data_IF_888347309082
#
_entry.id   IF_888347309082
#
_cell.length_a   1.000
_cell.length_b   1.000
_cell.length_c   1.000
_cell.angle_alpha   90.00
_cell.angle_beta   90.00
_cell.angle_gamma   90.00
#
_symmetry.space_group_name_H-M   'P 1'
#
loop_
_entity.id
_entity.type
_entity.pdbx_description
1 polymer ?
#
# COMPACT_ATOMS: atom_id res chain seq x y z
N UNK A 1 -6.51 2.55 27.41
CA UNK A 1 -5.49 1.52 27.91
C UNK A 1 -4.57 1.73 28.87
N UNK A 2 -3.51 2.77 28.78
CA UNK A 2 -2.45 3.39 29.64
C UNK A 2 -2.86 3.29 30.89
N UNK A 3 -4.24 3.85 31.53
CA UNK A 3 -4.91 4.42 32.36
C UNK A 3 -5.99 2.86 33.19
N UNK A 4 -5.92 1.83 32.02
CA UNK A 4 -6.64 0.92 33.06
C UNK A 4 -5.58 -0.57 33.33
N UNK A 5 -4.05 0.02 32.59
CA UNK A 5 -2.77 -0.69 32.71
C UNK A 5 -2.56 -0.43 34.27
N UNK A 6 -2.34 0.82 34.60
CA UNK A 6 -2.10 2.10 35.68
C UNK A 6 -2.30 1.16 36.66
N UNK A 7 -4.03 1.21 36.83
CA UNK A 7 -4.66 1.23 37.99
C UNK A 7 -4.89 -0.53 38.25
N UNK A 8 -4.26 -1.43 37.43
CA UNK A 8 -4.31 -2.72 37.56
C UNK A 8 -2.81 -3.56 37.58
N UNK A 9 -1.82 -2.40 37.50
CA UNK A 9 -0.54 -3.17 38.15
C UNK A 9 -0.04 -3.36 39.19
N UNK A 10 0.20 -4.32 39.58
CA UNK A 10 0.58 -5.41 40.55
C UNK A 10 1.95 -5.90 41.03
N UNK A 11 2.92 -6.33 40.08
CA UNK A 11 3.94 -6.62 40.13
C UNK A 11 4.60 -5.39 38.98
N UNK A 12 5.98 -5.59 38.90
CA UNK A 12 6.93 -5.06 38.32
C UNK A 12 6.75 -5.55 36.60
N UNK A 13 6.35 -4.79 35.54
CA UNK A 13 6.12 -5.52 34.31
C UNK A 13 6.86 -4.45 33.14
N UNK A 14 7.03 -5.47 32.29
CA UNK A 14 7.49 -4.57 30.69
C UNK A 14 5.99 -4.03 30.16
N UNK A 15 5.98 -2.96 29.85
CA UNK A 15 4.60 -2.55 28.93
C UNK A 15 5.31 -2.41 27.41
N UNK A 16 4.81 -3.61 26.29
CA UNK A 16 5.33 -3.08 25.37
C UNK A 16 4.21 -2.43 24.25
N UNK A 17 4.52 -1.20 24.05
CA UNK A 17 3.77 -0.99 22.37
C UNK A 17 4.53 -1.10 21.34
N UNK A 18 3.17 -2.10 20.78
CA UNK A 18 2.96 -2.76 18.80
C UNK A 18 2.97 -1.64 18.16
N UNK A 19 1.57 -1.13 18.43
CA UNK A 19 0.95 -0.20 17.38
C UNK A 19 1.90 0.59 17.00
N UNK A 20 1.81 1.11 15.60
CA UNK A 20 2.56 2.49 14.73
C UNK A 20 2.41 3.46 15.51
N UNK A 21 3.04 4.28 16.82
CA UNK A 21 2.57 5.40 17.61
C UNK A 21 3.56 6.27 17.35
N UNK A 22 3.19 7.87 17.61
CA UNK A 22 3.33 9.02 16.88
C UNK A 22 5.47 8.92 18.06
N UNK A 23 6.67 9.45 17.17
CA UNK A 23 7.52 9.41 17.88
C UNK A 23 7.40 10.33 19.75
N UNK A 24 7.61 9.52 20.62
CA UNK A 24 7.67 9.70 22.22
C UNK A 24 6.56 9.88 22.65
N UNK A 25 5.47 8.76 22.17
CA UNK A 25 4.06 8.43 22.30
C UNK A 25 4.79 7.19 24.06
N UNK A 26 5.64 7.06 24.20
CA UNK A 26 6.31 5.77 25.49
C UNK A 26 6.06 7.03 26.36
N UNK A 27 6.74 8.24 26.26
CA UNK A 27 7.10 8.95 27.31
C UNK A 27 5.33 9.54 28.32
N UNK A 28 4.53 10.02 27.36
CA UNK A 28 3.02 9.96 27.02
C UNK A 28 2.06 8.73 27.85
N UNK A 29 2.41 7.87 27.63
CA UNK A 29 1.94 6.49 27.67
C UNK A 29 2.76 6.23 29.27
N UNK A 30 3.82 6.56 29.66
CA UNK A 30 4.19 6.21 31.02
C UNK A 30 4.03 6.88 32.26
N UNK A 31 3.86 8.35 31.81
CA UNK A 31 3.28 9.38 32.43
C UNK A 31 1.94 8.97 32.83
N UNK A 32 0.65 8.76 32.18
CA UNK A 32 -0.57 8.01 32.04
C UNK A 32 -0.55 6.92 33.37
N UNK A 33 0.37 6.37 32.95
CA UNK A 33 0.92 5.04 33.99
C UNK A 33 1.30 5.31 35.10
N UNK A 34 1.96 6.18 35.52
CA UNK A 34 2.09 6.61 36.90
C UNK A 34 1.28 7.18 37.53
N UNK A 35 0.60 8.27 36.61
CA UNK A 35 -0.42 8.89 37.41
C UNK A 35 -1.45 8.16 38.04
N UNK A 36 -1.70 7.04 37.32
CA UNK A 36 -3.19 5.82 37.64
C UNK A 36 -2.13 4.85 38.93
N UNK A 37 -1.19 4.80 38.85
CA UNK A 37 -1.11 3.65 40.35
C UNK A 37 -1.62 3.71 41.18
N UNK A 38 -2.02 2.38 41.59
CA UNK A 38 -2.50 2.14 42.71
C UNK A 38 -1.96 1.68 43.73
N UNK A 39 -0.50 1.31 43.39
CA UNK A 39 0.70 0.68 43.68
C UNK A 39 2.05 1.83 43.80
N UNK A 40 2.88 1.46 44.03
CA UNK A 40 4.36 1.76 44.09
C UNK A 40 5.11 1.11 43.62
N UNK A 41 4.62 0.45 42.35
CA UNK A 41 5.13 -0.79 41.35
C UNK A 41 5.76 -0.43 40.16
N UNK A 42 6.91 -0.84 40.24
CA UNK A 42 7.42 -0.30 38.87
C UNK A 42 7.18 -0.81 37.62
N UNK A 43 7.53 -0.14 36.48
CA UNK A 43 7.26 -0.80 35.13
C UNK A 43 8.16 -0.15 34.24
N UNK A 44 8.48 -0.97 33.09
CA UNK A 44 9.40 -0.31 32.04
C UNK A 44 8.58 -0.45 30.80
N UNK A 45 8.88 0.61 29.97
CA UNK A 45 8.36 0.75 28.76
C UNK A 45 8.90 0.29 27.73
N UNK A 46 8.18 -0.32 26.67
CA UNK A 46 9.36 -0.74 25.41
C UNK A 46 8.45 -0.60 23.83
N UNK A 47 9.14 -0.35 23.33
CA UNK A 47 8.54 0.49 22.06
C UNK A 47 8.83 -1.08 20.91
N UNK A 48 8.36 -1.60 20.74
CA UNK A 48 8.58 -2.55 19.52
C UNK A 48 7.51 -2.53 18.23
N UNK A 49 7.67 -2.10 17.72
CA UNK A 49 6.92 -1.70 15.80
C UNK A 49 7.13 -3.16 15.38
N UNK A 50 5.86 -3.07 14.51
CA UNK A 50 5.35 -4.64 13.67
C UNK A 50 6.30 -3.88 12.10
N UNK A 51 6.59 -4.98 11.77
CA UNK A 51 6.75 -4.56 10.21
C UNK A 51 5.82 -5.46 9.06
N UNK A 52 5.03 -6.38 9.41
CA UNK A 52 4.02 -7.34 9.10
C UNK A 52 3.35 -6.28 7.33
N UNK A 53 3.21 -7.62 6.43
CA UNK A 53 2.42 -6.88 5.27
C UNK A 53 1.15 -7.78 5.79
N UNK A 54 -0.22 -7.06 5.38
CA UNK A 54 -1.75 -7.40 5.05
C UNK A 54 -1.17 -8.66 4.09
N UNK A 55 -1.95 -9.90 3.72
CA UNK A 55 -1.73 -11.37 2.97
C UNK A 55 -0.59 -12.05 3.18
N UNK A 56 0.37 -11.16 4.24
CA UNK A 56 1.53 -11.71 4.71
C UNK A 56 2.00 -11.72 5.94
N UNK A 57 1.25 -11.19 6.66
CA UNK A 57 1.33 -11.03 7.82
C UNK A 57 2.10 -12.36 9.00
N UNK A 58 1.43 -13.87 8.93
CA UNK A 58 1.97 -14.98 9.62
C UNK A 58 3.16 -14.92 9.39
N UNK A 59 3.81 -15.02 7.87
CA UNK A 59 5.40 -15.35 7.27
C UNK A 59 6.19 -14.37 7.83
N UNK A 60 5.40 -12.99 7.35
CA UNK A 60 6.28 -12.00 7.83
C UNK A 60 6.79 -12.04 9.71
N UNK A 61 5.87 -12.44 10.25
CA UNK A 61 5.90 -12.33 11.76
C UNK A 61 6.70 -13.78 12.68
N UNK A 62 6.82 -15.04 11.74
CA UNK A 62 7.44 -15.66 11.67
C UNK A 62 8.99 -15.60 11.54
N UNK A 63 9.23 -15.30 10.46
CA UNK A 63 10.15 -15.43 9.54
C UNK A 63 10.92 -13.80 9.04
N UNK A 64 10.80 -12.85 10.30
CA UNK A 64 11.11 -11.50 10.07
C UNK A 64 12.59 -11.10 9.62
N UNK A 65 12.40 -10.11 8.70
CA UNK A 65 14.17 -9.43 8.18
C UNK A 65 14.77 -8.77 9.63
N UNK A 66 14.10 -8.48 10.68
CA UNK A 66 14.75 -7.80 11.45
C UNK A 66 13.54 -7.66 12.70
N UNK A 67 13.30 -7.83 14.06
CA UNK A 67 12.57 -7.12 15.14
C UNK A 67 13.50 -6.00 15.69
N UNK A 68 12.72 -4.72 15.81
CA UNK A 68 13.24 -3.70 16.33
C UNK A 68 12.25 -3.23 17.95
N UNK A 69 13.58 -3.36 19.07
CA UNK A 69 13.57 -3.39 20.41
C UNK A 69 14.11 -1.65 20.87
N UNK A 70 13.38 -0.93 21.20
CA UNK A 70 13.31 0.29 22.03
C UNK A 70 13.13 0.33 23.29
N UNK A 71 14.06 0.35 24.09
CA UNK A 71 14.15 -0.22 25.32
C UNK A 71 15.21 0.91 25.92
N UNK A 72 14.82 1.43 27.15
CA UNK A 72 15.84 2.24 28.09
C UNK A 72 16.70 1.24 29.13
N UNK A 73 16.42 0.84 29.54
CA UNK A 73 17.05 -0.47 30.44
C UNK A 73 17.18 -2.25 29.45
N UNK A 74 18.68 -2.56 30.57
CA UNK A 74 18.89 -3.94 29.92
C UNK A 74 18.20 -4.82 30.31
N UNK A 75 17.10 -4.79 31.41
CA UNK A 75 16.34 -5.59 32.11
C UNK A 75 15.03 -5.94 31.06
N UNK A 76 14.39 -4.39 31.18
CA UNK A 76 12.85 -4.58 30.07
C UNK A 76 13.68 -5.44 28.09
N UNK A 77 14.88 -5.16 28.10
CA UNK A 77 15.27 -5.65 26.88
C UNK A 77 15.56 -7.01 26.73
N UNK A 78 16.50 -7.59 27.52
CA UNK A 78 16.54 -9.02 27.89
C UNK A 78 15.32 -9.82 27.79
N UNK A 79 13.95 -9.16 28.70
CA UNK A 79 13.00 -10.30 28.69
C UNK A 79 12.05 -9.77 27.05
N UNK A 80 12.28 -9.06 26.57
CA UNK A 80 11.64 -8.89 25.22
C UNK A 80 12.58 -9.93 23.80
N UNK A 81 13.77 -9.58 24.47
CA UNK A 81 14.07 -11.01 23.35
C UNK A 81 14.13 -11.75 24.12
N UNK A 82 14.16 -12.91 25.14
CA UNK A 82 13.55 -13.75 25.62
C UNK A 82 12.26 -14.32 24.79
N UNK A 83 11.07 -13.37 24.67
CA UNK A 83 10.10 -13.55 23.79
C UNK A 83 10.27 -14.09 22.53
N UNK A 84 10.93 -13.50 21.94
CA UNK A 84 11.31 -13.72 20.64
C UNK A 84 12.10 -14.94 20.05
N UNK A 85 13.27 -15.39 20.96
CA UNK A 85 14.02 -16.32 21.50
C UNK A 85 13.38 -17.28 20.37
N UNK A 86 12.44 -17.93 20.93
CA UNK A 86 11.46 -19.08 20.15
C UNK A 86 11.42 -18.59 18.82
N UNK A 87 11.54 -17.75 17.63
CA UNK A 87 11.49 -17.40 16.91
C UNK A 87 12.24 -18.06 15.47
N UNK A 88 13.33 -18.14 16.14
CA UNK A 88 14.42 -18.80 15.88
C UNK A 88 15.77 -19.36 16.34
N UNK A 89 16.05 -20.76 15.46
CA UNK A 89 16.79 -21.71 15.98
C UNK A 89 18.22 -21.19 16.30
N UNK A 90 19.06 -20.46 15.50
CA UNK A 90 19.91 -19.69 15.64
C UNK A 90 19.97 -18.36 16.57
N UNK A 91 19.96 -16.92 15.38
CA UNK A 91 19.49 -15.69 16.21
C UNK A 91 18.55 -14.99 15.30
N UNK A 92 17.43 -14.45 16.07
CA UNK A 92 16.61 -13.51 15.47
C UNK A 92 17.68 -12.24 15.43
N UNK A 93 17.24 -11.75 14.20
CA UNK A 93 17.80 -10.14 13.90
C UNK A 93 17.88 -9.31 14.64
N UNK A 94 17.92 -8.89 16.29
CA UNK A 94 17.34 -8.18 16.90
C UNK A 94 17.55 -6.48 16.74
N UNK A 95 17.14 -5.73 16.48
CA UNK A 95 17.63 -4.54 17.00
C UNK A 95 17.75 -4.00 17.75
N UNK A 96 18.09 -3.98 19.03
CA UNK A 96 18.33 -2.75 20.24
C UNK A 96 18.74 -1.39 20.24
N UNK A 97 17.51 -0.52 20.62
CA UNK A 97 18.00 0.84 20.70
C UNK A 97 17.00 1.81 21.52
N UNK A 98 16.92 3.27 21.42
CA UNK A 98 16.12 3.64 22.25
C UNK A 98 14.25 3.86 22.24
N UNK A 99 13.33 4.39 22.80
CA UNK A 99 12.42 4.08 22.58
C UNK A 99 12.20 5.09 21.10
N UNK A 100 12.32 6.02 21.38
CA UNK A 100 12.37 6.99 20.50
C UNK A 100 12.85 6.68 18.90
N UNK A 101 13.73 6.14 19.14
CA UNK A 101 14.73 5.75 18.02
C UNK A 101 13.46 4.71 17.28
N UNK A 102 13.10 3.42 18.12
CA UNK A 102 12.36 2.73 17.89
C UNK A 102 11.06 3.15 16.88
N UNK A 103 10.43 3.84 17.82
CA UNK A 103 9.11 4.68 17.17
C UNK A 103 9.84 5.42 15.67
N UNK A 104 10.62 5.76 15.23
CA UNK A 104 11.26 6.58 14.20
C UNK A 104 11.04 5.50 13.18
N UNK A 105 11.99 4.57 13.62
CA UNK A 105 12.25 3.57 12.41
C UNK A 105 11.17 3.30 11.75
N UNK A 106 9.82 2.88 12.65
CA UNK A 106 9.00 2.56 11.49
C UNK A 106 8.10 3.61 10.53
N UNK A 107 8.20 4.75 10.95
CA UNK A 107 7.82 6.03 9.93
C UNK A 107 8.59 6.14 8.94
N UNK A 108 10.14 6.24 9.22
CA UNK A 108 10.95 6.32 8.78
C UNK A 108 11.13 4.72 7.42
N UNK A 109 10.84 3.63 7.99
CA UNK A 109 10.92 2.70 7.10
C UNK A 109 9.58 2.69 6.20
N UNK A 110 8.37 2.92 6.60
CA UNK A 110 7.28 2.89 5.71
C UNK A 110 7.47 4.72 5.07
N UNK A 111 7.72 5.25 4.86
CA UNK A 111 8.02 6.74 4.09
C UNK A 111 9.11 6.64 3.28
N UNK A 112 9.68 5.34 3.35
CA UNK A 112 11.26 5.27 2.44
C UNK A 112 10.15 4.35 1.15
N UNK A 113 9.75 3.47 1.79
CA UNK A 113 9.00 2.44 0.87
C UNK A 113 7.96 3.05 0.07
N UNK A 114 7.45 4.16 0.27
CA UNK A 114 6.16 5.24 -0.56
C UNK A 114 6.92 6.19 -1.57
N UNK A 115 8.32 6.58 -1.13
CA UNK A 115 8.73 7.28 -1.58
C UNK A 115 9.54 6.49 -2.88
N UNK A 116 9.99 5.05 -2.62
CA UNK A 116 10.42 4.17 -3.95
C UNK A 116 9.12 4.06 -5.18
N UNK A 117 8.30 3.80 -4.52
CA UNK A 117 6.30 3.75 -5.08
C UNK A 117 6.69 5.32 -5.91
N UNK A 118 6.38 6.54 -5.49
CA UNK A 118 6.23 7.38 -6.13
C UNK A 118 7.40 7.95 -6.90
N UNK A 119 8.71 8.12 -6.55
CA UNK A 119 10.26 7.95 -7.83
C UNK A 119 9.76 6.96 -8.96
N UNK A 120 9.47 5.37 -8.57
CA UNK A 120 9.52 4.75 -10.18
C UNK A 120 8.14 5.01 -10.66
N UNK A 121 7.15 5.40 -10.38
CA UNK A 121 5.93 5.98 -10.88
C UNK A 121 6.08 7.81 -11.81
N UNK A 122 7.13 8.11 -10.98
CA UNK A 122 7.51 9.30 -12.10
C UNK A 122 8.50 9.02 -13.38
N UNK A 123 9.07 8.11 -12.51
CA UNK A 123 9.94 7.07 -13.58
C UNK A 123 9.14 6.89 -14.90
N UNK A 124 8.26 6.46 -14.71
CA UNK A 124 6.92 5.99 -15.05
C UNK A 124 6.80 6.39 -16.35
N UNK A 125 6.21 7.68 -15.80
CA UNK A 125 5.53 8.79 -16.56
C UNK A 125 6.69 9.48 -17.65
N UNK A 126 8.18 9.57 -17.39
CA UNK A 126 9.44 10.37 -18.16
C UNK A 126 9.09 8.97 -19.22
N UNK A 127 9.38 7.94 -19.09
CA UNK A 127 9.27 6.43 -19.89
C UNK A 127 8.42 7.14 -21.07
N UNK A 128 7.18 6.84 -20.76
CA UNK A 128 6.27 7.22 -21.65
C UNK A 128 6.33 8.06 -22.72
N UNK A 129 6.80 9.27 -22.18
CA UNK A 129 7.35 10.37 -23.33
C UNK A 129 8.30 9.78 -23.69
N UNK A 130 9.71 9.59 -23.94
CA UNK A 130 10.83 9.56 -24.26
C UNK A 130 10.78 8.23 -25.12
N UNK A 131 9.93 7.36 -25.39
CA UNK A 131 9.88 5.69 -25.23
C UNK A 131 10.80 4.51 -24.96
N UNK A 132 10.90 5.20 -23.94
CA UNK A 132 11.46 3.86 -22.78
C UNK A 132 9.98 3.14 -21.79
N UNK A 133 10.74 1.80 -21.47
CA UNK A 133 10.42 0.93 -20.72
C UNK A 133 10.99 1.30 -19.38
N UNK A 134 10.04 1.09 -18.44
CA UNK A 134 10.11 1.66 -17.22
C UNK A 134 10.55 0.48 -16.58
N UNK A 135 9.89 -0.93 -17.03
CA UNK A 135 10.34 -2.35 -16.37
C UNK A 135 11.75 -2.77 -16.65
N UNK A 136 12.75 -2.13 -17.67
CA UNK A 136 13.80 -2.35 -18.26
C UNK A 136 14.54 -1.86 -17.37
N UNK A 137 13.90 0.06 -17.01
CA UNK A 137 14.80 1.04 -15.97
C UNK A 137 14.86 0.05 -14.38
N UNK A 138 13.66 0.01 -14.10
CA UNK A 138 13.41 -0.50 -13.02
C UNK A 138 14.22 -2.05 -12.19
N UNK A 139 14.66 -2.65 -13.57
CA UNK A 139 15.20 -4.08 -13.64
C UNK A 139 16.88 -3.82 -13.26
N UNK A 140 17.31 -2.72 -14.00
CA UNK A 140 18.83 -2.38 -14.18
C UNK A 140 18.96 -1.84 -13.21
N UNK A 141 18.05 -0.53 -12.71
CA UNK A 141 18.93 0.24 -11.50
C UNK A 141 18.13 -0.70 -10.04
N UNK A 142 17.48 -1.86 -10.06
CA UNK A 142 17.14 -2.74 -8.88
C UNK A 142 18.64 -3.78 -9.04
N UNK A 143 19.25 -3.37 -9.91
CA UNK A 143 20.25 -4.93 -10.05
C UNK A 143 21.73 -4.16 -9.05
N UNK A 144 21.60 -2.97 -9.01
CA UNK A 144 22.94 -1.99 -8.44
C UNK A 144 22.20 -2.33 -6.72
N UNK A 145 22.76 -3.22 -5.49
CA UNK A 145 22.85 -3.76 -4.22
C UNK A 145 22.62 -2.81 -3.84
N UNK A 146 22.75 -1.14 -3.99
CA UNK A 146 22.62 -0.39 -3.14
C UNK A 146 20.73 0.11 -2.80
N UNK A 147 20.71 -0.49 -4.15
CA UNK A 147 19.04 0.23 -4.47
C UNK A 147 17.79 -1.03 -3.99
N UNK A 148 18.07 -1.85 -4.00
CA UNK A 148 17.21 -3.08 -4.00
C UNK A 148 16.27 -2.96 -5.10
N UNK A 149 15.69 -4.39 -5.77
CA UNK A 149 14.95 -4.31 -6.96
C UNK A 149 13.32 -4.07 -6.55
N UNK A 150 13.16 -4.50 -4.85
CA UNK A 150 11.64 -4.71 -3.96
C UNK A 150 11.45 -3.19 -4.29
N UNK A 151 10.13 -2.93 -4.42
CA UNK A 151 9.11 -1.48 -4.22
C UNK A 151 9.41 -0.73 -5.70
N UNK A 152 10.30 -1.21 -6.66
CA UNK A 152 10.08 -1.03 -7.85
C UNK A 152 9.14 -1.13 -8.86
N UNK A 153 8.13 -1.52 -8.83
CA UNK A 153 7.08 -1.72 -9.71
C UNK A 153 6.29 -0.64 -9.84
N UNK A 154 6.20 0.48 -10.77
CA UNK A 154 5.04 1.10 -11.41
C UNK A 154 3.72 0.67 -11.34
N UNK A 155 2.88 1.41 -10.95
CA UNK A 155 1.42 1.06 -10.65
C UNK A 155 0.38 2.54 -10.54
N UNK A 156 -0.92 1.90 -10.54
CA UNK A 156 -2.00 3.45 -10.07
C UNK A 156 -1.39 4.17 -9.06
N UNK A 157 -0.96 4.25 -8.18
CA UNK A 157 -0.13 4.47 -6.95
C UNK A 157 -0.49 3.54 -5.88
N UNK A 158 -0.06 4.03 -4.66
CA UNK A 158 0.45 3.14 -3.49
C UNK A 158 -1.00 3.77 -2.92
N UNK A 159 -1.58 2.52 -1.47
CA UNK A 159 -2.69 3.02 -0.90
C UNK A 159 -2.44 1.81 0.51
N UNK A 160 -3.52 1.65 1.30
CA UNK A 160 -3.54 1.23 2.34
C UNK A 160 -3.93 1.76 3.45
N UNK A 161 -3.81 1.02 4.47
CA UNK A 161 -3.71 2.14 5.72
C UNK A 161 -2.70 2.34 6.28
N UNK A 162 -1.97 1.94 6.39
CA UNK A 162 0.14 1.79 6.63
C UNK A 162 0.38 3.14 5.97
N UNK A 163 1.14 3.50 4.60
CA UNK A 163 1.80 4.13 3.97
C UNK A 163 1.02 5.88 3.78
N UNK A 164 -0.02 5.71 3.34
CA UNK A 164 -0.40 7.04 3.36
C UNK A 164 -0.63 8.37 5.04
N UNK A 165 -1.09 7.19 5.68
CA UNK A 165 -1.20 7.53 7.30
C UNK A 165 0.17 7.97 8.07
N UNK A 166 0.74 6.94 7.88
CA UNK A 166 2.24 6.98 8.16
C UNK A 166 3.17 7.98 7.67
N UNK A 167 2.90 8.53 6.55
CA UNK A 167 3.99 9.81 5.89
C UNK A 167 3.10 11.23 6.38
N UNK A 168 1.81 11.17 6.03
CA UNK A 168 1.66 12.06 6.42
C UNK A 168 1.72 12.42 7.73
N UNK A 169 1.68 11.33 8.78
CA UNK A 169 2.09 11.47 10.16
C UNK A 169 3.46 11.65 10.77
N UNK A 170 3.93 11.64 9.86
CA UNK A 170 5.52 11.78 10.04
C UNK A 170 5.91 13.54 9.36
N UNK A 171 5.15 13.54 8.45
CA UNK A 171 5.64 15.09 8.02
C UNK A 171 4.80 16.15 8.96
N UNK A 172 3.67 15.89 9.13
CA UNK A 172 3.24 16.78 10.78
C UNK A 172 4.16 16.44 11.93
N UNK A 173 3.95 15.49 12.13
CA UNK A 173 5.02 15.51 13.45
C UNK A 173 6.38 16.15 13.13
N UNK A 174 7.17 15.95 11.76
CA UNK A 174 8.35 16.67 11.95
C UNK A 174 7.93 18.31 11.88
N UNK A 175 6.70 18.66 10.65
CA UNK A 175 6.49 20.08 10.96
C UNK A 175 6.49 20.76 12.66
N UNK A 176 5.38 20.20 13.06
CA UNK A 176 5.89 20.70 14.83
C UNK A 176 6.67 20.98 15.11
N UNK A 177 7.70 19.73 15.08
CA UNK A 177 9.37 19.99 15.26
C UNK A 177 10.44 21.27 14.42
N UNK A 178 9.43 22.08 13.78
CA UNK A 178 10.03 23.13 12.46
C UNK A 178 11.26 22.54 11.63
N UNK A 179 10.91 21.05 10.98
CA UNK A 179 11.69 19.96 10.34
C UNK A 179 11.06 19.88 9.15
N UNK A 180 10.97 21.05 7.99
CA UNK A 180 10.07 20.10 6.50
C UNK A 180 10.28 18.67 6.24
N UNK A 181 10.17 17.83 5.73
CA UNK A 181 10.32 16.89 5.23
C UNK A 181 9.57 16.65 3.74
N UNK A 182 10.77 17.85 2.74
CA UNK A 182 10.52 17.59 1.60
C UNK A 182 10.37 16.77 0.72
N UNK A 183 11.12 15.88 0.65
CA UNK A 183 11.24 14.88 -0.17
C UNK A 183 9.73 13.77 0.34
N UNK A 184 9.19 13.43 1.55
CA UNK A 184 8.32 12.36 1.71
C UNK A 184 7.30 13.51 0.97
N UNK A 185 6.87 14.80 1.36
CA UNK A 185 5.63 15.49 0.65
C UNK A 185 5.62 15.17 -0.77
N UNK A 186 6.57 16.04 -1.10
CA UNK A 186 7.03 15.66 -2.83
C UNK A 186 6.10 13.77 -3.23
N UNK A 187 6.95 12.49 -2.89
CA UNK A 187 6.48 11.64 -2.69
C UNK A 187 4.84 11.77 -2.31
N UNK A 188 3.90 12.60 -1.49
CA UNK A 188 2.95 12.37 -1.38
C UNK A 188 1.90 12.70 -2.35
N UNK A 189 2.44 13.91 -2.71
CA UNK A 189 1.65 14.48 -3.89
C UNK A 189 2.00 13.56 -5.07
N UNK A 190 3.10 13.28 -5.38
CA UNK A 190 3.41 12.24 -6.79
C UNK A 190 2.29 11.22 -6.86
N UNK A 191 2.16 10.62 -5.37
CA UNK A 191 1.28 9.47 -5.46
C UNK A 191 -0.27 10.03 -5.73
N UNK A 192 -0.68 11.22 -4.96
CA UNK A 192 -2.23 12.01 -5.61
C UNK A 192 -2.57 11.91 -7.11
N UNK A 193 -0.87 12.67 -7.66
CA UNK A 193 -1.22 12.45 -9.36
C UNK A 193 -1.16 11.46 -9.47
N UNK A 194 -0.07 10.08 -9.46
CA UNK A 194 -0.35 9.23 -10.27
C UNK A 194 -1.62 8.71 -10.09
N UNK A 195 -2.64 8.78 -8.95
CA UNK A 195 -3.79 8.34 -9.29
C UNK A 195 -5.29 8.96 -10.11
N UNK A 196 -5.09 10.19 -9.95
CA UNK A 196 -5.67 11.07 -11.39
C UNK A 196 -5.23 11.17 -12.54
N UNK A 197 -3.78 10.40 -12.66
CA UNK A 197 -2.96 9.84 -14.31
C UNK A 197 -3.83 8.70 -14.68
N UNK A 198 -3.54 7.48 -14.17
CA UNK A 198 -4.80 6.43 -14.34
C UNK A 198 -6.26 6.93 -15.11
N UNK A 199 -6.93 8.07 -14.35
CA UNK A 199 -8.15 8.33 -14.56
C UNK A 199 -7.82 8.59 -16.00
N UNK A 200 -6.83 9.76 -16.42
CA UNK A 200 -6.72 10.37 -17.39
C UNK A 200 -6.06 9.35 -18.72
N UNK A 201 -5.35 8.51 -18.43
CA UNK A 201 -5.16 6.95 -19.61
C UNK A 201 -6.22 6.32 -20.02
N UNK A 202 -7.38 5.94 -18.88
CA UNK A 202 -8.33 5.32 -19.31
C UNK A 202 -9.09 6.41 -20.44
N UNK A 203 -9.73 7.98 -19.89
CA UNK A 203 -9.80 8.78 -20.89
C UNK A 203 -9.42 8.78 -21.99
N UNK A 204 -7.48 8.90 -22.20
CA UNK A 204 -7.36 9.20 -23.63
C UNK A 204 -7.53 7.94 -24.35
N UNK A 205 -8.03 6.76 -23.92
CA UNK A 205 -8.55 5.51 -24.68
C UNK A 205 -9.67 5.56 -24.91
N UNK A 206 -10.64 6.81 -24.27
CA UNK A 206 -12.34 5.98 -24.14
C UNK A 206 -13.08 7.67 -25.45
N UNK A 207 -12.38 8.62 -24.79
CA UNK A 207 -12.44 9.79 -25.21
C UNK A 207 -13.44 9.95 -23.96
N UNK A 208 -14.74 11.14 -23.90
CA UNK A 208 -15.84 11.22 -22.67
C UNK A 208 -16.12 10.06 -22.24
N UNK A 209 -16.70 9.74 -20.73
CA UNK A 209 -16.85 9.07 -20.19
C UNK A 209 -18.46 8.79 -19.91
N UNK A 210 -19.11 9.75 -20.56
CA UNK A 210 -20.65 10.11 -20.26
C UNK A 210 -21.29 9.04 -20.75
N UNK A 211 -22.37 8.03 -20.22
CA UNK A 211 -22.93 6.96 -21.07
C UNK A 211 -22.24 5.43 -21.22
N UNK A 212 -20.90 5.67 -20.65
CA UNK A 212 -19.53 4.68 -20.72
C UNK A 212 -20.00 3.41 -20.19
N UNK A 213 -20.11 2.16 -20.39
CA UNK A 213 -20.35 1.04 -19.23
C UNK A 213 -18.55 0.68 -19.30
N UNK A 214 -17.89 1.32 -17.84
CA UNK A 214 -16.52 0.59 -17.52
C UNK A 214 -16.74 -0.64 -16.84
N UNK A 215 -15.81 -1.22 -17.20
CA UNK A 215 -15.27 -2.87 -16.25
C UNK A 215 -14.15 -2.41 -15.41
N UNK A 216 -14.24 -2.54 -13.49
CA UNK A 216 -13.07 -2.39 -13.26
C UNK A 216 -12.69 -3.86 -12.17
N UNK A 217 -11.50 -4.32 -12.29
CA UNK A 217 -10.73 -5.32 -12.30
C UNK A 217 -10.29 -5.17 -10.85
N UNK A 218 -10.17 -5.51 -9.46
CA UNK A 218 -9.58 -5.20 -8.42
C UNK A 218 -10.31 -3.72 -8.22
N UNK A 219 -10.31 -3.97 -6.52
CA UNK A 219 -10.93 -2.63 -5.70
C UNK A 219 -10.11 -2.36 -4.38
N UNK A 220 -9.75 -3.52 -3.89
CA UNK A 220 -8.49 -3.97 -3.02
C UNK A 220 -7.26 -2.83 -3.28
N UNK A 221 -6.58 -2.11 -2.38
CA UNK A 221 -5.45 -1.89 -2.64
C UNK A 221 -3.94 -2.74 -3.06
N UNK A 222 -4.30 -3.43 -2.97
CA UNK A 222 -3.53 -4.65 -3.16
C UNK A 222 -4.00 -5.70 -3.21
N UNK A 223 -3.28 -7.04 -3.66
CA UNK A 223 -3.82 -8.48 -4.04
C UNK A 223 -3.89 -8.86 -1.98
N UNK A 224 -4.66 -10.10 -1.70
CA UNK A 224 -5.16 -10.70 -0.87
C UNK A 224 -5.21 -9.77 0.44
N UNK A 225 -6.14 -8.89 0.07
CA UNK A 225 -6.63 -8.25 1.46
C UNK A 225 -8.02 -7.68 0.82
N UNK A 226 -8.99 -7.55 1.30
CA UNK A 226 -9.84 -6.53 1.51
C UNK A 226 -9.84 -5.30 2.07
N UNK A 227 -9.06 -4.36 2.39
CA UNK A 227 -8.54 -3.27 2.28
C UNK A 227 -8.67 -2.68 1.09
N UNK A 228 -9.82 -1.69 1.53
CA UNK A 228 -9.96 -0.88 0.07
C UNK A 228 -9.60 0.82 0.26
N UNK A 229 -8.81 1.13 2.17
CA UNK A 229 -8.75 2.36 2.22
C UNK A 229 -7.02 2.71 1.64
N UNK A 230 -7.52 4.07 1.40
CA UNK A 230 -6.94 4.63 0.40
C UNK A 230 -6.14 4.16 -1.15
N UNK A 231 -7.71 3.17 -1.38
CA UNK A 231 -7.09 2.22 -2.62
C UNK A 231 -6.72 3.27 -4.01
N UNK A 232 -6.16 2.91 -5.37
CA UNK A 232 -6.30 4.17 -6.07
C UNK A 232 -8.15 3.99 -7.16
N UNK A 233 -8.63 2.70 -6.72
CA UNK A 233 -9.79 2.14 -7.56
C UNK A 233 -10.51 3.37 -7.02
N UNK A 234 -10.42 3.45 -5.65
CA UNK A 234 -11.65 4.59 -5.24
C UNK A 234 -11.25 6.22 -5.91
N UNK A 235 -10.40 6.54 -6.43
CA UNK A 235 -10.09 7.49 -7.28
C UNK A 235 -10.85 7.40 -8.82
N UNK A 236 -10.25 6.21 -8.88
CA UNK A 236 -11.29 5.69 -10.64
C UNK A 236 -12.42 5.87 -10.62
N UNK A 237 -12.91 4.98 -9.84
CA UNK A 237 -14.77 4.58 -9.58
C UNK A 237 -15.06 6.38 -9.18
N UNK A 238 -14.90 6.86 -8.58
CA UNK A 238 -15.53 8.35 -7.85
C UNK A 238 -15.35 9.17 -9.48
N UNK A 239 -14.30 9.08 -10.42
CA UNK A 239 -13.92 10.31 -11.26
C UNK A 239 -14.94 9.35 -12.37
N UNK A 240 -14.93 8.21 -12.85
CA UNK A 240 -15.88 8.12 -13.57
C UNK A 240 -17.33 8.07 -13.44
N UNK A 241 -17.89 7.89 -11.83
CA UNK A 241 -19.00 8.33 -11.60
C UNK A 241 -19.87 9.80 -11.66
N UNK A 242 -18.43 10.86 -11.44
CA UNK A 242 -18.71 11.95 -11.58
C UNK A 242 -19.05 12.44 -13.00
N UNK A 243 -18.59 11.70 -13.64
CA UNK A 243 -18.47 11.77 -14.87
C UNK A 243 -19.41 11.70 -15.78
N UNK A 244 -20.64 10.47 -15.18
CA UNK A 244 -21.71 10.19 -16.31
C UNK A 244 -21.48 8.29 -16.31
N UNK A 245 -20.47 7.98 -16.04
CA UNK A 245 -20.00 6.29 -16.28
C UNK A 245 -21.26 5.54 -15.62
N UNK A 246 -21.41 4.38 -15.90
CA UNK A 246 -21.47 3.63 -15.32
C UNK A 246 -20.65 2.30 -15.03
N UNK A 247 -20.37 1.59 -14.09
CA UNK A 247 -19.98 0.75 -13.41
C UNK A 247 -19.79 -0.11 -12.94
N UNK A 248 -19.39 -1.12 -13.33
CA UNK A 248 -19.32 -3.07 -13.33
C UNK A 248 -17.78 -2.92 -12.76
N UNK A 249 -18.49 -3.52 -10.85
CA UNK A 249 -16.57 -3.67 -10.83
C UNK A 249 -16.37 -5.11 -10.33
N UNK A 250 -15.63 -6.43 -10.15
CA UNK A 250 -14.95 -7.17 -9.20
C UNK A 250 -13.93 -7.21 -8.49
N UNK A 251 -13.93 -7.41 -7.34
CA UNK A 251 -13.00 -7.89 -6.60
C UNK A 251 -12.87 -8.96 -5.76
N UNK A 252 -12.19 -10.04 -5.93
CA UNK A 252 -12.43 -11.33 -5.45
C UNK A 252 -13.14 -11.56 -3.59
N UNK A 253 -12.26 -10.25 -2.93
CA UNK A 253 -12.54 -10.27 -1.40
C UNK A 253 -12.70 -9.28 -1.08
N UNK A 254 -12.71 -8.13 -2.10
CA UNK A 254 -13.19 -6.33 -1.81
C UNK A 254 -14.62 -5.86 -1.98
N UNK A 255 -15.28 -6.97 -2.96
CA UNK A 255 -16.44 -6.21 -3.24
C UNK A 255 -17.34 -5.62 -2.03
N UNK A 256 -17.81 -6.14 -0.69
CA UNK A 256 -18.49 -5.73 0.27
C UNK A 256 -17.60 -4.46 0.50
N UNK A 257 -16.61 -4.37 1.31
CA UNK A 257 -15.84 -3.23 1.82
C UNK A 257 -15.64 -2.05 0.88
N UNK A 258 -15.63 -2.42 -0.70
CA UNK A 258 -15.49 -1.32 -1.30
C UNK A 258 -17.50 -0.61 -1.84
N UNK A 259 -18.17 -1.23 -1.44
CA UNK A 259 -19.73 -1.15 -1.53
C UNK A 259 -20.06 -0.02 -0.13
N UNK A 260 -19.15 -0.38 0.77
CA UNK A 260 -19.27 0.57 1.98
C UNK A 260 -19.21 2.34 1.23
N UNK A 261 -17.94 2.54 0.66
CA UNK A 261 -17.91 3.62 -0.21
C UNK A 261 -19.14 4.35 -2.21
N UNK A 262 -19.07 3.60 -2.44
CA UNK A 262 -19.72 3.23 -3.41
C UNK A 262 -21.15 2.55 -4.08
N UNK A 263 -21.97 2.43 -2.56
CA UNK A 263 -23.07 1.74 -3.23
C UNK A 263 -24.35 1.45 -4.16
N UNK A 264 -23.90 2.47 -5.24
CA UNK A 264 -24.20 2.67 -6.50
C UNK A 264 -23.75 1.97 -8.00
N UNK A 265 -23.16 1.08 -7.71
CA UNK A 265 -22.07 0.31 -8.88
C UNK A 265 -22.77 -0.94 -9.15
N UNK A 266 -22.65 -1.41 -10.26
CA UNK A 266 -22.73 -3.02 -10.14
C UNK A 266 -21.46 -4.08 -9.82
N UNK A 267 -21.86 -4.52 -8.68
CA UNK A 267 -20.54 -5.14 -7.92
C UNK A 267 -20.87 -7.25 -8.54
N UNK A 268 -20.77 -7.05 -9.06
CA UNK A 268 -20.15 -8.66 -10.52
C UNK A 268 -19.81 -10.17 -9.25
N UNK A 269 -19.86 -11.02 -10.18
CA UNK A 269 -19.60 -12.17 -9.22
C UNK A 269 -17.97 -12.95 -9.60
N UNK A 270 -18.09 -12.59 -10.95
CA UNK A 270 -16.75 -12.79 -11.25
C UNK A 270 -16.73 -11.85 -12.42
N UNK A 271 -14.94 -12.13 -13.01
CA UNK A 271 -14.44 -11.19 -13.82
C UNK A 271 -15.10 -10.98 -14.89
N UNK A 272 -15.38 -12.26 -15.34
CA UNK A 272 -16.45 -12.27 -16.83
C UNK A 272 -17.66 -11.55 -16.81
N UNK A 273 -18.22 -11.43 -15.63
CA UNK A 273 -19.68 -10.33 -15.19
C UNK A 273 -19.25 -8.73 -15.36
N UNK A 274 -18.14 -8.62 -15.08
CA UNK A 274 -17.75 -7.08 -14.79
C UNK A 274 -17.17 -6.94 -15.91
N UNK A 275 -16.79 -7.49 -16.91
CA UNK A 275 -15.79 -7.32 -18.29
C UNK A 275 -17.15 -7.19 -19.32
N UNK A 276 -17.88 -8.05 -18.92
CA UNK A 276 -19.30 -8.31 -20.03
C UNK A 276 -19.97 -6.92 -20.79
N UNK A 277 -20.42 -6.36 -21.74
CA UNK A 277 -21.15 -5.35 -22.38
C UNK A 277 -20.31 -4.35 -21.84
N UNK A 278 -19.24 -4.18 -21.74
CA UNK A 278 -18.37 -3.24 -21.38
C UNK A 278 -18.23 -2.63 -22.63
N UNK A 279 -17.83 -0.91 -22.56
CA UNK A 279 -16.93 0.12 -23.74
C UNK A 279 -15.37 0.12 -23.34
N UNK A 280 -15.31 -0.25 -21.94
CA UNK A 280 -13.34 -0.49 -21.13
C UNK A 280 -13.40 -1.14 -20.22
N UNK A 281 -12.57 -1.42 -19.73
CA UNK A 281 -11.90 -2.28 -18.38
C UNK A 281 -10.53 -1.56 -18.15
N UNK A 282 -10.73 -1.76 -16.86
CA UNK A 282 -9.37 -0.92 -16.05
C UNK A 282 -8.79 -2.40 -14.97
N UNK A 283 -7.96 -2.66 -15.23
CA UNK A 283 -6.94 -3.19 -13.75
C UNK A 283 -6.76 -2.34 -13.24
N UNK A 284 -6.82 -2.53 -11.85
CA UNK A 284 -6.76 -1.89 -10.81
C UNK A 284 -5.62 -2.42 -9.88
N UNK A 285 -5.96 -3.49 -9.71
CA UNK A 285 -5.32 -4.80 -9.04
C UNK A 285 -4.85 -5.83 -9.48
N UNK A 286 -3.41 -6.04 -8.75
CA UNK A 286 -2.87 -7.29 -9.16
C UNK A 286 -3.11 -8.90 -9.14
N UNK A 287 -4.44 -9.17 -8.85
CA UNK A 287 -4.78 -10.35 -8.26
C UNK A 287 -4.62 -10.99 -9.40
N UNK A 288 -4.01 -12.36 -8.63
CA UNK A 288 -3.35 -13.69 -9.65
C UNK A 288 -4.39 -14.34 -10.70
N UNK A 289 -6.08 -14.54 -10.66
CA UNK A 289 -6.69 -14.60 -11.56
C UNK A 289 -7.15 -13.70 -12.59
N UNK A 290 -6.46 -12.35 -12.89
CA UNK A 290 -6.91 -11.75 -13.54
C UNK A 290 -5.40 -11.39 -14.53
N UNK A 291 -3.82 -12.30 -14.51
CA UNK A 291 -3.08 -12.62 -14.63
C UNK A 291 -3.40 -13.99 -15.65
N UNK A 292 -4.19 -14.62 -16.09
CA UNK A 292 -4.70 -15.57 -16.50
C UNK A 292 -5.87 -15.75 -17.22
N UNK A 293 -6.25 -14.12 -17.52
CA UNK A 293 -7.16 -13.99 -18.36
C UNK A 293 -7.04 -14.04 -20.01
N UNK A 294 -7.91 -14.88 -20.61
CA UNK A 294 -7.32 -14.86 -21.91
C UNK A 294 -8.11 -14.08 -22.92
N UNK A 295 -6.39 -13.08 -23.64
CA UNK A 295 -7.61 -11.72 -24.32
C UNK A 295 -8.72 -12.04 -25.64
N UNK A 296 -8.55 -13.39 -26.02
CA UNK A 296 -9.74 -13.37 -26.88
C UNK A 296 -10.95 -13.79 -26.25
N UNK A 297 -10.82 -14.66 -25.21
CA UNK A 297 -12.27 -13.98 -24.23
C UNK A 297 -12.77 -13.20 -23.80
N UNK A 298 -11.84 -12.03 -23.04
CA UNK A 298 -12.34 -10.53 -23.04
C UNK A 298 -12.73 -10.12 -24.15
N UNK A 299 -12.28 -10.11 -24.95
CA UNK A 299 -12.69 -9.44 -26.86
C UNK A 299 -13.77 -9.82 -26.66
N UNK A 300 -14.51 -11.06 -26.42
CA UNK A 300 -15.59 -11.68 -27.12
C UNK A 300 -16.45 -11.38 -25.96
N UNK A 301 -16.33 -10.52 -24.69
CA UNK A 301 -17.04 -10.56 -23.61
C UNK A 301 -17.65 -9.10 -23.59
N UNK A 302 -16.51 -8.12 -24.21
CA UNK A 302 -16.27 -6.69 -24.10
C UNK A 302 -17.56 -6.08 -25.41
N UNK A 303 -17.82 -5.01 -25.01
CA UNK A 303 -18.45 -4.42 -26.36
C UNK A 303 -17.51 -3.63 -27.20
N UNK A 304 -16.32 -3.06 -26.85
CA UNK A 304 -15.37 -2.55 -27.01
C UNK A 304 -13.46 -3.18 -26.71
N UNK A 305 -13.26 -3.31 -27.24
CA UNK A 305 -11.89 -3.85 -27.15
C UNK A 305 -10.77 -3.30 -26.56
N UNK A 306 -11.41 -2.08 -25.32
CA UNK A 306 -11.01 -1.65 -25.10
C UNK A 306 -9.87 -1.34 -22.81
N UNK A 307 -8.58 -1.66 -23.14
CA UNK A 307 -8.09 -1.98 -21.60
C UNK A 307 -6.81 -0.61 -21.05
N UNK A 308 -7.23 -0.41 -20.23
CA UNK A 308 -6.07 0.13 -19.30
C UNK A 308 -5.68 -0.80 -17.99
N UNK A 309 -4.17 -1.42 -18.46
CA UNK A 309 -3.08 -2.09 -17.23
C UNK A 309 -3.10 -1.68 -16.66
N UNK A 310 -3.40 -1.03 -15.47
CA UNK A 310 -3.01 -0.12 -14.11
C UNK A 310 -1.53 -0.78 -13.38
N UNK A 311 -1.62 -2.42 -13.57
CA UNK A 311 -0.73 -3.14 -12.65
C UNK A 311 0.48 -4.10 -13.63
N UNK A 312 0.48 -3.80 -15.32
CA UNK A 312 1.58 -3.89 -16.11
C UNK A 312 1.19 -6.24 -15.86
N UNK A 313 0.41 -6.19 -15.41
CA UNK A 313 0.35 -7.62 -15.52
C UNK A 313 -0.10 -8.93 -16.82
N UNK A 314 -1.20 -8.09 -17.62
CA UNK A 314 -1.44 -8.87 -19.31
C UNK A 314 -0.40 -8.39 -20.08
N UNK A 315 -0.35 -9.45 -21.33
CA UNK A 315 0.19 -9.97 -22.03
C UNK A 315 0.08 -8.94 -23.35
N UNK A 316 0.78 -7.61 -23.47
CA UNK A 316 0.66 -6.62 -24.26
C UNK A 316 0.82 -7.31 -25.93
N UNK A 317 1.81 -8.13 -26.27
CA UNK A 317 2.10 -9.00 -26.98
C UNK A 317 0.18 -9.94 -27.63
N UNK A 318 -0.07 -10.26 -26.36
CA UNK A 318 -1.42 -10.85 -26.70
C UNK A 318 -2.88 -9.94 -27.15
N UNK A 319 -2.72 -8.34 -26.17
CA UNK A 319 -3.65 -7.43 -26.52
C UNK A 319 -3.54 -7.15 -27.85
N UNK A 320 -2.27 -6.96 -28.33
CA UNK A 320 -2.30 -6.33 -29.86
C UNK A 320 -2.63 -7.35 -30.68
N UNK A 321 -1.98 -8.73 -30.43
CA UNK A 321 -2.35 -9.54 -31.71
C UNK A 321 -4.12 -9.96 -31.83
N UNK A 322 -4.62 -9.79 -30.48
CA UNK A 322 -6.13 -9.25 -30.72
C UNK A 322 -6.94 -8.29 -30.98
N UNK A 323 -6.15 -7.34 -31.23
CA UNK A 323 -6.50 -6.21 -31.70
C UNK A 323 -7.26 -4.99 -30.73
N UNK A 324 -6.73 -4.85 -29.59
CA UNK A 324 -6.97 -4.15 -28.52
C UNK A 324 -6.55 -2.92 -28.21
N UNK A 325 -7.27 -1.49 -28.08
CA UNK A 325 -6.81 -0.32 -27.57
C UNK A 325 -6.29 -0.39 -26.85
N UNK A 326 -5.37 -0.45 -26.18
CA UNK A 326 -4.42 -0.87 -24.56
C UNK A 326 -3.46 0.41 -24.21
N UNK A 327 -3.57 0.14 -22.77
CA UNK A 327 -2.45 1.31 -21.98
C UNK A 327 -1.82 0.74 -21.15
N UNK A 328 -0.60 0.97 -20.42
CA UNK A 328 -0.07 0.57 -19.20
C UNK A 328 0.71 1.57 -18.70
N UNK A 329 1.09 1.22 -17.46
CA UNK A 329 2.27 2.04 -16.95
C UNK A 329 3.71 2.21 -17.23
N UNK A 330 4.15 3.47 -17.68
CA UNK A 330 5.62 3.43 -17.95
C UNK A 330 6.15 2.51 -18.92
N UNK A 331 5.57 2.88 -20.08
CA UNK A 331 6.01 1.65 -21.72
C UNK A 331 4.92 2.72 -22.87
N UNK A 332 5.76 2.63 -23.69
CA UNK A 332 5.68 3.30 -25.02
C UNK A 332 3.88 2.97 -25.13
N UNK A 333 3.10 3.94 -25.85
CA UNK A 333 2.03 3.67 -26.29
C UNK A 333 2.24 3.08 -27.65
N UNK A 334 1.77 1.92 -27.81
CA UNK A 334 1.71 1.11 -29.53
C UNK A 334 0.33 2.40 -29.92
N UNK A 335 0.76 3.31 -30.90
CA UNK A 335 0.42 3.27 -32.09
C UNK A 335 -0.01 2.80 -33.01
N UNK A 336 -1.51 2.55 -33.32
CA UNK A 336 -1.50 1.40 -34.73
C UNK A 336 -0.78 1.51 -35.57
#
# INVERSE_FOLDING_TARGET
MAKIIGKNLNERKVICTKSTVPIGTGKIVSEIINENKSTETDFEYVSNPEFLREGSAVKDFLWPDRVVIGAESEWAFEIMEDVYRSLYINETPIVHTTVETAELIKYASNAFLSLKISYINEISALCEKVGADVHVVAKAMGSDGRISPKFLHPGPGFGGSCFPKDTSALVSMAQNKNVPMRTIQAAIETNAHQKKRMVKKLQALTGDFSGLTIGILGLAFKSKTDDVRESASLEMVGSLLKAGAQVKAYDPEANTSFAEFYPQITYCKTWEEAVKDTDAVAVMTEWNEFRTMDAKTLKNLMKSPIILDTRNILSRKELQKNGFSFDNVGRPMETK
#
